data_IF_894001267845
#
_entry.id   IF_894001267845
#
_cell.length_a   1.000
_cell.length_b   1.000
_cell.length_c   1.000
_cell.angle_alpha   90.00
_cell.angle_beta   90.00
_cell.angle_gamma   90.00
#
_symmetry.space_group_name_H-M   'P 1'
#
loop_
_entity.id
_entity.type
_entity.pdbx_description
1 polymer ?
#
# COMPACT_ATOMS: atom_id res chain seq x y z
N UNK A 1 17.88 7.39 12.54
CA UNK A 1 18.05 7.04 11.15
C UNK A 1 18.46 7.78 10.10
N UNK A 2 19.40 7.58 8.83
CA UNK A 2 19.66 8.29 8.24
C UNK A 2 18.49 8.93 7.12
N UNK A 3 18.33 9.77 6.47
CA UNK A 3 17.39 11.12 6.52
C UNK A 3 15.49 10.09 6.53
N UNK A 4 14.88 10.90 7.53
CA UNK A 4 13.70 11.15 6.87
C UNK A 4 13.48 11.95 5.78
N UNK A 5 12.71 11.34 4.16
CA UNK A 5 12.24 12.18 3.36
C UNK A 5 10.67 12.51 3.67
N UNK A 6 10.57 13.48 4.62
CA UNK A 6 9.36 13.97 4.81
C UNK A 6 8.21 14.33 3.71
N UNK A 7 8.45 14.88 2.66
CA UNK A 7 7.83 14.98 1.47
C UNK A 7 7.44 13.98 0.55
N UNK A 8 8.02 12.42 0.77
CA UNK A 8 7.82 11.41 0.50
C UNK A 8 6.36 10.96 1.66
N UNK A 9 6.27 11.06 2.54
CA UNK A 9 5.23 11.01 3.44
C UNK A 9 4.14 11.99 3.24
N UNK A 10 4.20 12.78 2.57
CA UNK A 10 2.98 13.78 2.35
C UNK A 10 2.48 12.78 1.25
N UNK A 11 3.32 12.86 -0.07
CA UNK A 11 3.21 11.94 -0.73
C UNK A 11 2.37 10.79 -0.61
N UNK A 12 2.61 10.03 0.21
CA UNK A 12 2.15 8.37 1.23
C UNK A 12 0.57 8.87 1.39
N UNK A 13 0.25 10.47 2.53
CA UNK A 13 -0.61 10.56 3.04
C UNK A 13 -1.88 10.66 1.61
N UNK A 14 -1.61 11.56 0.45
CA UNK A 14 -2.28 11.99 -0.47
C UNK A 14 -2.97 11.02 -1.34
N UNK A 15 -1.80 9.97 -1.61
CA UNK A 15 -2.08 8.65 -2.15
C UNK A 15 -3.24 7.68 -1.83
N UNK A 16 -3.12 7.57 -0.33
CA UNK A 16 -4.00 6.59 0.68
C UNK A 16 -5.19 7.45 0.42
N UNK A 17 -5.30 8.51 0.27
CA UNK A 17 -6.91 9.35 -0.15
C UNK A 17 -7.34 8.92 -1.32
N UNK A 18 -6.33 9.03 -1.97
CA UNK A 18 -6.90 8.58 -3.55
C UNK A 18 -7.35 7.66 -3.85
N UNK A 19 -6.24 6.32 -2.88
CA UNK A 19 -7.11 4.73 -3.15
C UNK A 19 -8.40 4.82 -2.27
N UNK A 20 -9.01 5.26 -1.17
CA UNK A 20 -9.99 5.84 -0.95
C UNK A 20 -11.20 6.04 -2.02
N UNK A 21 -10.97 7.28 -2.50
CA UNK A 21 -11.68 7.87 -3.64
C UNK A 21 -12.10 6.50 -4.64
N UNK A 22 -11.11 6.00 -5.28
CA UNK A 22 -11.01 4.51 -6.25
C UNK A 22 -11.56 3.59 -5.57
N UNK A 23 -12.23 3.23 -4.35
CA UNK A 23 -12.42 2.26 -3.58
C UNK A 23 -13.94 2.57 -3.37
N UNK A 24 -14.45 3.70 -3.68
CA UNK A 24 -15.91 4.13 -3.61
C UNK A 24 -16.59 3.69 -4.73
N UNK A 25 -16.36 2.67 -5.35
CA UNK A 25 -16.89 2.27 -6.78
C UNK A 25 -18.63 1.76 -6.84
N UNK A 26 -18.78 1.56 -5.22
CA UNK A 26 -20.31 2.04 -5.76
C UNK A 26 -20.98 2.25 -6.66
N UNK A 27 -21.24 3.28 -6.46
CA UNK A 27 -21.39 4.56 -7.77
C UNK A 27 -20.77 4.43 -9.11
N UNK A 28 -20.32 3.55 -10.04
CA UNK A 28 -19.19 3.68 -11.00
C UNK A 28 -19.54 4.93 -11.79
N UNK A 29 -21.32 4.96 -12.27
CA UNK A 29 -21.89 5.47 -12.97
C UNK A 29 -21.49 6.69 -12.97
N UNK A 30 -21.46 7.46 -11.64
CA UNK A 30 -21.38 9.06 -11.02
C UNK A 30 -20.19 9.50 -11.35
N UNK A 31 -20.28 10.87 -11.82
CA UNK A 31 -19.75 11.98 -12.85
C UNK A 31 -18.08 12.05 -11.76
N UNK A 32 -18.45 12.00 -10.26
CA UNK A 32 -16.99 12.02 -9.17
C UNK A 32 -16.46 10.38 -9.52
N UNK A 33 -16.92 9.25 -9.93
CA UNK A 33 -15.91 7.99 -10.46
C UNK A 33 -15.39 7.60 -11.52
N UNK A 34 -16.77 8.07 -12.25
CA UNK A 34 -16.26 7.91 -14.26
C UNK A 34 -15.48 8.94 -14.78
N UNK A 35 -14.59 8.91 -14.29
CA UNK A 35 -13.41 9.76 -14.34
C UNK A 35 -11.68 8.87 -14.83
N UNK A 36 -10.81 8.98 -15.44
CA UNK A 36 -9.53 8.53 -15.66
C UNK A 36 -9.08 8.63 -14.49
N UNK A 37 -9.32 9.66 -13.48
CA UNK A 37 -7.95 9.89 -12.52
C UNK A 37 -8.20 9.07 -11.74
N UNK A 38 -9.77 9.12 -10.92
CA UNK A 38 -10.54 8.15 -10.00
C UNK A 38 -10.34 6.58 -10.30
N UNK A 39 -10.51 6.36 -11.83
CA UNK A 39 -10.16 4.62 -12.06
C UNK A 39 -9.24 4.32 -11.85
N UNK A 40 -8.03 5.17 -12.03
CA UNK A 40 -6.43 4.53 -12.06
C UNK A 40 -5.68 5.07 -11.07
N UNK A 41 -6.55 5.25 -9.85
CA UNK A 41 -5.92 5.87 -8.70
C UNK A 41 -5.40 4.54 -7.76
N UNK A 42 -5.91 3.31 -8.15
CA UNK A 42 -5.73 1.80 -7.38
C UNK A 42 -4.08 2.06 -8.31
N UNK A 43 -3.74 2.79 -8.82
CA UNK A 43 -1.74 2.98 -9.34
C UNK A 43 -1.44 2.97 -8.55
N UNK A 44 -1.45 3.69 -7.44
CA UNK A 44 -1.14 4.78 -6.21
C UNK A 44 -0.43 3.44 -4.97
N UNK A 45 -1.05 2.43 -5.67
CA UNK A 45 -0.67 1.08 -4.33
C UNK A 45 0.88 0.68 -4.90
N UNK A 46 1.60 1.00 -6.01
CA UNK A 46 2.66 1.07 -7.15
C UNK A 46 3.78 1.95 -6.15
N UNK A 47 2.92 3.49 -6.25
CA UNK A 47 4.07 4.00 -5.48
C UNK A 47 4.47 3.50 -3.45
N UNK A 48 3.46 2.78 -3.23
CA UNK A 48 3.69 2.29 -1.96
C UNK A 48 4.83 1.44 -1.66
N UNK A 49 4.54 0.86 -2.88
CA UNK A 49 5.42 -0.49 -2.87
C UNK A 49 7.36 0.20 -3.41
N UNK A 50 7.04 1.13 -4.19
CA UNK A 50 8.56 1.71 -4.59
C UNK A 50 9.26 2.62 -4.16
N UNK A 51 8.26 3.27 -3.06
CA UNK A 51 8.28 3.80 -1.69
C UNK A 51 9.45 2.79 -0.43
N UNK A 52 8.49 1.82 0.08
CA UNK A 52 9.11 0.79 0.48
C UNK A 52 10.49 0.24 0.11
N UNK A 53 10.62 -0.10 -1.29
CA UNK A 53 11.81 -0.46 -1.83
C UNK A 53 13.04 0.76 -1.47
N UNK A 54 12.76 1.72 -1.62
CA UNK A 54 13.26 2.74 -1.46
C UNK A 54 14.33 2.91 -0.50
N UNK A 55 13.10 3.21 0.97
CA UNK A 55 13.45 3.31 2.43
C UNK A 55 13.90 1.59 3.20
N UNK A 56 13.17 0.67 2.49
CA UNK A 56 13.86 -0.25 3.01
C UNK A 56 15.99 -0.27 2.49
N UNK A 57 16.05 -0.21 1.19
CA UNK A 57 17.17 -0.07 0.43
C UNK A 57 17.79 0.92 1.14
N UNK A 58 17.59 2.32 1.93
CA UNK A 58 18.17 3.31 2.30
C UNK A 58 18.76 3.07 3.57
N UNK A 59 17.81 1.86 4.54
CA UNK A 59 17.76 1.72 5.89
C UNK A 59 18.75 0.24 6.39
N UNK A 60 18.91 -0.58 5.25
CA UNK A 60 18.82 -2.39 5.42
C UNK A 60 19.95 -2.69 4.75
N UNK A 61 20.38 -2.08 3.62
CA UNK A 61 21.68 -2.73 2.62
C UNK A 61 22.93 -2.77 3.03
N UNK A 62 23.11 -2.08 4.55
CA UNK A 62 24.33 -2.27 4.79
C UNK A 62 24.09 -3.00 6.44
N UNK A 63 23.04 -3.53 6.90
CA UNK A 63 22.61 -3.80 7.94
C UNK A 63 22.12 -5.44 8.03
N UNK A 64 22.09 -5.76 7.14
CA UNK A 64 21.62 -7.18 7.33
C UNK A 64 23.23 -8.06 6.71
N UNK A 65 24.19 -8.56 7.51
CA UNK A 65 24.95 -9.60 7.26
C UNK A 65 24.68 -10.86 7.66
N UNK A 66 23.99 -11.07 8.31
CA UNK A 66 23.87 -12.34 9.27
C UNK A 66 21.99 -12.80 9.16
N UNK A 67 21.95 -13.99 9.02
CA UNK A 67 20.83 -14.89 9.70
C UNK A 67 19.97 -13.46 10.71
N UNK A 68 20.26 -13.63 12.02
CA UNK A 68 20.21 -12.70 12.90
C UNK A 68 19.20 -11.61 12.68
N UNK A 69 20.31 -10.89 11.64
CA UNK A 69 20.27 -9.51 11.69
C UNK A 69 18.79 -9.60 10.50
N UNK A 70 18.50 -10.28 9.52
CA UNK A 70 17.57 -10.96 8.63
C UNK A 70 16.34 -11.06 9.22
N UNK A 71 16.14 -12.33 10.09
CA UNK A 71 15.14 -12.20 11.46
C UNK A 71 14.86 -11.02 12.02
N UNK A 72 15.81 -10.15 12.63
CA UNK A 72 15.51 -9.08 13.14
C UNK A 72 15.26 -8.16 12.53
N UNK A 73 15.48 -7.56 10.74
CA UNK A 73 14.42 -7.04 9.83
C UNK A 73 13.18 -7.39 9.89
N UNK A 74 12.70 -8.63 9.49
CA UNK A 74 11.61 -9.19 9.60
C UNK A 74 10.36 -8.84 10.52
N UNK A 75 11.05 -9.12 12.04
CA UNK A 75 10.72 -9.25 13.17
C UNK A 75 10.07 -7.40 13.42
N UNK A 76 10.94 -6.68 12.57
CA UNK A 76 10.49 -5.18 12.53
C UNK A 76 9.33 -5.00 11.82
N UNK A 77 9.50 -5.48 10.53
CA UNK A 77 8.10 -5.20 9.68
C UNK A 77 7.00 -6.03 10.01
N UNK A 78 6.79 -6.89 10.74
CA UNK A 78 5.65 -7.93 11.59
C UNK A 78 5.01 -6.81 12.42
N UNK A 79 5.95 -6.53 13.36
CA UNK A 79 5.60 -5.51 14.38
C UNK A 79 4.60 -4.28 13.98
N UNK A 80 5.59 -3.64 12.91
CA UNK A 80 4.65 -2.90 12.04
C UNK A 80 3.55 -2.51 11.45
N UNK A 81 3.15 -3.98 10.91
CA UNK A 81 2.12 -4.54 9.49
C UNK A 81 1.08 -5.08 10.57
N UNK A 82 1.69 -5.91 11.00
CA UNK A 82 0.46 -7.21 11.73
C UNK A 82 -0.29 -6.27 12.77
N UNK A 83 -0.05 -5.54 13.74
CA UNK A 83 -1.17 -5.07 14.61
C UNK A 83 -2.65 -4.68 14.57
N UNK A 84 -2.06 -3.92 12.71
CA UNK A 84 -3.07 -3.05 12.41
C UNK A 84 -4.37 -3.91 11.00
N UNK A 85 -3.08 -5.01 10.57
CA UNK A 85 -3.60 -5.65 9.55
C UNK A 85 -4.85 -6.89 10.36
N UNK A 86 -4.67 -7.34 11.22
CA UNK A 86 -5.22 -8.27 12.48
C UNK A 86 -6.16 -7.65 12.98
N UNK A 87 -6.03 -6.48 13.60
CA UNK A 87 -7.27 -5.66 14.11
C UNK A 87 -8.16 -5.55 13.03
N UNK A 88 -8.13 -5.14 11.63
CA UNK A 88 -8.97 -4.57 10.40
C UNK A 88 -9.87 -6.17 10.12
N UNK A 89 -8.55 -7.44 10.06
CA UNK A 89 -9.22 -9.01 9.67
C UNK A 89 -10.41 -9.18 10.90
N UNK A 90 -10.27 -8.69 11.95
CA UNK A 90 -11.18 -9.30 13.25
C UNK A 90 -12.53 -8.65 13.08
N UNK A 91 -12.24 -7.08 13.19
CA UNK A 91 -13.83 -6.52 12.57
C UNK A 91 -14.04 -6.63 11.07
N UNK A 92 -13.64 -7.16 10.35
CA UNK A 92 -14.29 -7.48 8.81
C UNK A 92 -14.93 -9.30 9.21
N UNK A 93 -14.50 -10.31 9.94
CA UNK A 93 -14.75 -11.27 10.34
C UNK A 93 -16.20 -11.10 11.12
N UNK A 94 -16.09 -10.31 12.35
CA UNK A 94 -17.38 -10.22 13.07
C UNK A 94 -18.34 -9.40 12.69
N UNK A 95 -18.00 -8.09 11.69
CA UNK A 95 -19.12 -7.91 10.57
C UNK A 95 -19.66 -8.63 9.82
N UNK A 96 -19.12 -9.92 9.39
CA UNK A 96 -19.43 -10.65 8.16
C UNK A 96 -20.50 -11.92 8.79
N UNK A 97 -19.90 -12.50 10.08
CA UNK A 97 -20.98 -13.59 10.82
C UNK A 97 -21.74 -12.51 11.42
N UNK A 98 -21.98 -11.40 12.14
CA UNK A 98 -23.39 -10.69 12.13
C UNK A 98 -24.12 -10.26 10.93
N UNK A 99 -23.59 -9.97 9.69
CA UNK A 99 -23.86 -9.94 8.69
C UNK A 99 -25.28 -10.83 7.87
N UNK A 100 -24.11 -11.94 8.22
CA UNK A 100 -24.99 -13.43 8.05
C UNK A 100 -26.23 -13.28 8.56
N UNK A 101 -26.50 -12.90 9.84
CA UNK A 101 -27.76 -13.39 10.22
C UNK A 101 -29.04 -11.55 9.85
N UNK A 102 -28.46 -11.06 9.08
CA UNK A 102 -29.11 -10.10 8.83
C UNK A 102 -29.62 -9.71 7.36
N UNK A 103 -30.70 -8.97 7.63
CA UNK A 103 -31.91 -9.17 6.42
C UNK A 103 -31.24 -8.07 4.99
N UNK A 104 -30.05 -7.18 5.87
CA UNK A 104 -29.78 -6.52 5.14
C UNK A 104 -28.08 -6.81 4.01
N UNK A 105 -28.10 -8.34 4.42
CA UNK A 105 -26.89 -8.98 3.52
C UNK A 105 -27.41 -9.84 2.88
N UNK A 106 -26.84 -9.52 1.18
CA UNK A 106 -27.28 -9.94 -0.22
C UNK A 106 -27.35 -11.89 -0.45
N UNK A 107 -26.10 -12.52 0.69
CA UNK A 107 -25.22 -13.62 0.55
C UNK A 107 -24.28 -13.99 1.77
N UNK A 108 -24.86 -15.46 2.02
CA UNK A 108 -24.05 -15.51 3.78
C UNK A 108 -22.65 -16.85 3.12
N UNK A 109 -21.63 -16.18 3.60
CA UNK A 109 -20.84 -17.17 2.87
C UNK A 109 -20.74 -18.55 4.27
N UNK A 110 -20.14 -19.10 3.47
CA UNK A 110 -19.37 -21.00 4.03
C UNK A 110 -18.71 -20.34 4.72
N UNK A 111 -18.74 -21.04 6.30
CA UNK A 111 -18.19 -20.74 7.24
C UNK A 111 -16.34 -21.19 6.85
N UNK A 112 -16.50 -22.25 6.06
CA UNK A 112 -14.80 -22.89 5.59
C UNK A 112 -14.19 -21.27 4.54
N UNK A 113 -15.02 -20.69 4.05
CA UNK A 113 -14.98 -19.56 3.43
C UNK A 113 -13.70 -18.52 4.16
N UNK A 114 -14.62 -17.86 5.53
CA UNK A 114 -14.00 -17.57 6.60
C UNK A 114 -12.52 -17.95 7.30
N UNK A 115 -12.66 -19.13 7.05
CA UNK A 115 -10.85 -19.86 7.72
C UNK A 115 -10.15 -19.07 6.50
N UNK A 116 -10.52 -19.87 5.59
CA UNK A 116 -9.26 -19.95 4.20
C UNK A 116 -8.62 -17.84 4.37
N UNK A 117 -9.72 -16.91 3.84
CA UNK A 117 -9.20 -15.97 3.91
C UNK A 117 -8.56 -15.43 4.99
N UNK A 118 -9.18 -15.18 6.12
CA UNK A 118 -8.52 -15.07 7.05
C UNK A 118 -6.61 -15.83 7.62
N UNK A 119 -7.12 -17.12 7.38
CA UNK A 119 -5.33 -17.78 7.31
C UNK A 119 -4.78 -17.73 6.12
N UNK A 120 -5.26 -16.91 5.29
CA UNK A 120 -4.33 -16.43 3.59
C UNK A 120 -3.81 -15.32 4.37
N UNK A 121 -4.75 -13.90 4.57
CA UNK A 121 -4.45 -12.36 5.32
C UNK A 121 -3.44 -12.87 6.40
N UNK A 122 -4.05 -13.25 7.73
CA UNK A 122 -2.73 -13.72 8.66
C UNK A 122 -1.38 -14.28 8.40
N UNK A 123 -1.16 -15.08 6.97
CA UNK A 123 -0.23 -15.68 6.77
C UNK A 123 0.15 -14.98 5.60
N UNK A 124 0.08 -13.55 4.98
CA UNK A 124 0.71 -12.37 3.59
C UNK A 124 0.98 -13.76 2.69
N UNK A 125 -0.10 -14.28 2.66
CA UNK A 125 -0.60 -15.27 1.06
C UNK A 125 -1.52 -14.60 0.14
N UNK A 126 -2.51 -13.53 1.01
CA UNK A 126 -3.41 -13.39 -0.13
C UNK A 126 -3.01 -12.14 -1.17
N UNK A 127 -1.96 -12.01 -1.48
CA UNK A 127 -1.35 -11.99 -3.18
C UNK A 127 -0.73 -12.88 -3.90
N UNK A 128 -1.22 -14.10 -3.29
CA UNK A 128 -0.60 -15.64 -4.06
C UNK A 128 -1.89 -16.38 -4.63
N UNK A 129 -1.66 -17.16 -5.04
CA UNK A 129 -2.62 -18.24 -5.33
C UNK A 129 -2.32 -19.45 -4.44
N UNK A 130 -1.62 -19.10 -3.68
CA UNK A 130 -1.77 -20.71 -2.41
C UNK A 130 -2.69 -20.81 -1.69
N UNK A 131 -3.51 -20.41 -1.45
CA UNK A 131 -4.99 -20.37 -0.76
C UNK A 131 -5.75 -20.59 -1.84
N UNK A 132 -6.15 -19.63 -2.93
CA UNK A 132 -6.54 -19.29 -3.99
C UNK A 132 -6.60 -18.28 -4.47
N UNK A 133 -7.43 -18.01 -5.48
CA UNK A 133 -7.43 -16.63 -6.59
C UNK A 133 -8.87 -15.81 -5.68
N UNK A 134 -8.70 -15.40 -4.91
CA UNK A 134 -10.02 -15.02 -3.91
C UNK A 134 -9.82 -13.76 -3.76
N UNK A 135 -10.69 -12.74 -2.99
CA UNK A 135 -10.86 -11.51 -2.50
C UNK A 135 -10.91 -11.70 -1.34
N UNK A 136 -9.82 -11.69 -0.20
CA UNK A 136 -9.82 -10.89 1.01
C UNK A 136 -11.05 -10.54 1.77
N UNK A 137 -11.13 -10.95 2.97
CA UNK A 137 -12.02 -10.40 3.64
C UNK A 137 -12.31 -8.22 3.83
N UNK A 138 -10.66 -8.07 4.00
CA UNK A 138 -10.46 -6.72 3.67
C UNK A 138 -9.63 -6.69 2.62
N UNK A 139 -10.73 -6.41 1.02
CA UNK A 139 -10.00 -6.53 0.05
C UNK A 139 -8.66 -5.57 -0.26
N UNK A 140 -8.42 -4.33 -0.17
CA UNK A 140 -6.85 -4.27 0.20
C UNK A 140 -6.19 -4.92 0.94
N UNK A 141 -6.06 -5.86 1.44
CA UNK A 141 -4.73 -6.63 2.24
C UNK A 141 -3.71 -7.44 2.12
N UNK A 142 -4.37 -7.81 0.04
CA UNK A 142 -3.61 -8.34 -0.53
C UNK A 142 -1.96 -7.46 -0.69
N UNK A 143 -2.07 -6.36 -0.80
CA UNK A 143 -1.13 -5.23 -1.28
C UNK A 143 0.03 -5.93 -0.01
N UNK A 144 -0.57 -5.59 1.32
CA UNK A 144 0.46 -5.93 2.58
C UNK A 144 1.48 -7.16 2.30
N UNK A 145 0.48 -8.42 2.02
CA UNK A 145 0.75 -9.64 1.77
C UNK A 145 2.31 -9.50 0.90
N UNK A 146 2.22 -9.03 -0.57
CA UNK A 146 2.89 -8.42 -1.30
C UNK A 146 4.23 -8.12 -1.23
N UNK A 147 3.94 -6.66 -0.06
CA UNK A 147 5.24 -6.04 0.82
C UNK A 147 5.40 -7.03 1.74
N UNK A 148 4.77 -7.73 2.42
CA UNK A 148 5.90 -8.63 3.34
C UNK A 148 6.75 -9.70 2.66
N UNK A 149 6.27 -10.26 1.13
CA UNK A 149 7.23 -11.57 0.59
C UNK A 149 8.09 -10.59 -0.60
N UNK A 150 7.77 -9.21 -0.87
CA UNK A 150 9.24 -8.42 -1.19
C UNK A 150 10.27 -8.02 -0.20
N UNK A 151 9.44 -7.91 1.09
CA UNK A 151 10.49 -7.77 1.95
C UNK A 151 11.38 -8.96 2.19
N UNK A 152 10.99 -10.22 2.37
CA UNK A 152 11.75 -11.75 2.58
C UNK A 152 12.75 -11.59 1.39
N UNK A 153 11.86 -11.58 0.69
CA UNK A 153 12.88 -11.67 -1.14
C UNK A 153 14.09 -10.79 -1.08
N UNK A 154 13.71 -9.39 -0.93
CA UNK A 154 15.12 -8.64 -0.65
C UNK A 154 16.06 -8.84 0.56
N UNK A 155 15.71 -8.99 1.79
CA UNK A 155 16.17 -9.42 2.70
C UNK A 155 17.26 -10.81 2.37
N UNK A 156 16.45 -11.97 2.08
CA UNK A 156 17.03 -13.10 1.08
C UNK A 156 18.25 -12.62 0.40
N UNK A 157 18.32 -11.88 -0.32
CA UNK A 157 19.29 -11.63 -1.63
C UNK A 157 20.16 -10.95 -1.26
N UNK A 158 20.09 -9.72 0.00
CA UNK A 158 20.97 -8.77 0.61
C UNK A 158 21.91 -9.58 1.02
N UNK A 159 21.27 -11.08 2.25
CA UNK A 159 22.10 -11.75 2.38
C UNK A 159 22.64 -13.11 2.36
N UNK A 160 22.17 -13.36 0.86
CA UNK A 160 22.68 -13.94 0.12
C UNK A 160 23.51 -14.20 -1.26
N UNK A 161 23.48 -13.15 -1.95
CA UNK A 161 23.89 -12.71 -3.11
C UNK A 161 25.10 -11.77 -2.81
N UNK A 162 25.24 -11.36 -1.63
CA UNK A 162 26.37 -10.09 -0.97
C UNK A 162 26.86 -9.27 -2.27
N UNK A 163 27.64 -9.31 -3.05
CA UNK A 163 28.49 -8.60 -3.95
C UNK A 163 27.40 -8.54 -5.10
N UNK A 164 26.97 -9.72 -5.41
CA UNK A 164 26.05 -9.80 -6.74
C UNK A 164 24.40 -9.33 -6.69
N UNK A 165 23.92 -9.08 -5.28
CA UNK A 165 22.86 -8.76 -4.94
C UNK A 165 21.95 -7.74 -5.92
N UNK A 166 22.86 -6.80 -6.55
CA UNK A 166 22.07 -6.21 -7.79
C UNK A 166 21.92 -6.78 -9.36
N UNK A 167 22.20 -7.51 -9.64
CA UNK A 167 22.56 -8.62 -10.73
C UNK A 167 21.37 -9.66 -10.18
N UNK A 168 21.30 -9.96 -9.23
CA UNK A 168 20.18 -10.71 -8.77
C UNK A 168 18.62 -10.23 -8.34
N UNK A 169 18.83 -8.67 -8.31
CA UNK A 169 17.61 -8.28 -8.19
C UNK A 169 17.29 -7.93 -9.62
N UNK A 170 18.16 -7.70 -10.80
CA UNK A 170 17.49 -6.98 -11.78
C UNK A 170 16.80 -8.24 -12.70
N UNK A 171 17.85 -9.57 -12.68
CA UNK A 171 17.06 -10.78 -12.94
C UNK A 171 15.87 -11.02 -12.66
N UNK A 172 15.66 -11.02 -11.06
CA UNK A 172 14.11 -10.80 -10.53
C UNK A 172 13.27 -9.94 -11.33
N UNK A 173 13.41 -8.99 -11.50
CA UNK A 173 12.87 -7.78 -11.78
C UNK A 173 12.55 -8.11 -13.77
N UNK A 174 13.30 -8.58 -14.58
CA UNK A 174 13.45 -9.13 -15.66
C UNK A 174 12.12 -10.55 -15.82
N UNK A 175 12.43 -11.43 -14.55
CA UNK A 175 11.54 -12.56 -14.39
C UNK A 175 10.17 -11.84 -14.33
N UNK A 176 9.76 -11.00 -13.21
CA UNK A 176 8.65 -10.19 -12.96
C UNK A 176 7.86 -9.59 -14.39
N UNK A 177 8.70 -8.72 -15.27
CA UNK A 177 8.19 -7.98 -16.09
C UNK A 177 7.86 -9.01 -17.00
N UNK A 178 8.60 -10.37 -17.37
CA UNK A 178 8.19 -10.93 -18.40
C UNK A 178 6.97 -12.09 -18.19
N UNK A 179 6.81 -12.07 -16.90
CA UNK A 179 5.43 -12.92 -16.29
C UNK A 179 4.37 -12.51 -16.67
N UNK A 180 4.36 -10.45 -15.99
CA UNK A 180 3.15 -9.94 -16.33
C UNK A 180 3.30 -9.41 -18.16
N UNK A 181 4.03 -9.51 -18.45
CA UNK A 181 4.13 -9.30 -20.10
C UNK A 181 3.27 -11.04 -20.67
N UNK A 182 3.43 -12.21 -20.18
CA UNK A 182 3.03 -13.24 -20.82
C UNK A 182 1.88 -13.39 -20.19
N UNK A 183 1.28 -12.45 -18.75
CA UNK A 183 0.01 -12.51 -18.48
C UNK A 183 -1.09 -12.29 -19.11
N UNK A 184 -0.61 -11.03 -20.39
CA UNK A 184 -0.93 -10.06 -20.74
C UNK A 184 -2.03 -8.69 -19.96
N UNK A 185 -1.62 -9.13 -18.88
CA UNK A 185 -2.39 -7.95 -17.65
C UNK A 185 -1.43 -7.30 -16.44
N UNK A 186 -1.31 -6.27 -16.34
CA UNK A 186 -0.81 -5.43 -14.97
C UNK A 186 -1.24 -5.52 -13.88
N UNK A 187 -2.45 -5.39 -13.88
CA UNK A 187 -3.15 -5.27 -12.95
C UNK A 187 -3.39 -6.50 -11.76
N UNK A 188 -2.64 -7.13 -11.50
CA UNK A 188 -2.84 -8.49 -10.36
C UNK A 188 -2.74 -7.57 -9.20
N UNK A 189 -3.83 -8.53 -8.03
CA UNK A 189 -3.60 -8.31 -7.25
C UNK A 189 -3.72 -9.20 -6.09
N UNK A 190 -5.15 -9.84 -5.95
CA UNK A 190 -5.08 -11.22 -5.08
C UNK A 190 -4.21 -12.36 -6.05
N UNK A 191 -4.69 -12.18 -6.83
CA UNK A 191 -3.92 -13.60 -8.00
C UNK A 191 -2.57 -12.70 -8.51
N UNK A 192 -1.59 -13.09 -7.86
CA UNK A 192 -0.27 -12.45 -8.51
C UNK A 192 0.26 -11.22 -8.15
N UNK A 193 -0.44 -10.63 -7.50
CA UNK A 193 0.13 -9.29 -7.13
C UNK A 193 1.41 -9.17 -6.34
N UNK A 194 1.76 -10.39 -5.44
CA UNK A 194 3.42 -10.55 -5.00
C UNK A 194 4.48 -9.86 -5.86
N UNK A 195 4.07 -10.79 -7.47
CA UNK A 195 4.97 -10.34 -8.62
C UNK A 195 5.05 -8.91 -9.03
N UNK A 196 3.98 -7.89 -9.42
CA UNK A 196 3.72 -6.60 -8.93
C UNK A 196 4.67 -6.28 -7.98
N UNK A 197 4.53 -6.49 -6.41
CA UNK A 197 5.04 -5.99 -5.67
C UNK A 197 6.33 -5.95 -5.23
N UNK A 198 6.83 -7.26 -5.61
CA UNK A 198 8.38 -7.05 -6.42
C UNK A 198 8.89 -6.40 -6.98
N UNK A 199 8.54 -6.67 -7.87
CA UNK A 199 8.97 -5.45 -9.47
C UNK A 199 9.09 -4.01 -8.90
N UNK A 200 7.82 -3.63 -8.74
CA UNK A 200 7.77 -1.76 -7.73
C UNK A 200 9.23 -2.07 -6.67
N UNK A 201 8.93 -2.70 -5.89
CA UNK A 201 9.76 -3.11 -4.57
C UNK A 201 11.54 -2.49 -5.61
N UNK A 202 11.63 -3.72 -6.24
CA UNK A 202 13.05 -3.46 -6.73
C UNK A 202 13.38 -2.36 -7.22
N UNK A 203 12.29 -1.90 -8.00
CA UNK A 203 12.49 -0.39 -9.02
C UNK A 203 12.88 0.64 -7.71
N UNK A 204 12.09 0.75 -6.64
CA UNK A 204 12.65 1.62 -5.34
C UNK A 204 14.18 1.23 -4.76
N UNK A 205 14.51 0.00 -4.86
CA UNK A 205 15.96 -0.01 -4.52
C UNK A 205 16.74 0.34 -5.66
N UNK A 206 16.34 0.39 -6.71
CA UNK A 206 17.58 1.02 -7.74
C UNK A 206 17.17 2.53 -7.65
N UNK A 207 16.18 3.35 -7.50
CA UNK A 207 15.70 4.53 -7.27
C UNK A 207 16.93 4.65 -6.39
N UNK A 208 17.02 4.16 -4.95
CA UNK A 208 17.73 4.74 -3.58
C UNK A 208 19.58 4.61 -3.97
N UNK A 209 19.42 3.29 -5.03
CA UNK A 209 21.09 2.95 -5.51
C UNK A 209 21.30 4.46 -6.50
N UNK A 210 20.39 5.09 -7.65
CA UNK A 210 20.92 5.95 -8.43
C UNK A 210 21.34 7.41 -7.28
N UNK A 211 20.18 7.58 -6.65
CA UNK A 211 20.35 8.75 -5.23
C UNK A 211 21.57 8.52 -4.49
N UNK A 212 22.02 7.51 -4.15
CA UNK A 212 22.83 7.18 -2.83
C UNK A 212 24.23 7.93 -3.66
N UNK A 213 24.26 7.32 -4.98
CA UNK A 213 25.40 8.54 -6.09
C UNK A 213 25.59 9.37 -6.38
N UNK A 214 24.54 9.73 -7.29
CA UNK A 214 24.02 11.64 -7.35
C UNK A 214 23.47 12.22 -6.46
N UNK A 215 23.62 13.55 -6.70
CA UNK A 215 23.38 14.75 -5.83
C UNK A 215 22.62 15.21 -6.53
N UNK A 216 21.46 15.59 -6.86
CA UNK A 216 20.37 16.38 -7.83
C UNK A 216 19.20 17.35 -7.34
N UNK A 217 19.40 18.52 -8.38
CA UNK A 217 18.03 19.32 -7.38
C UNK A 217 17.12 19.99 -8.68
N UNK A 218 16.45 19.53 -7.94
CA UNK A 218 14.92 19.44 -9.22
C UNK A 218 13.84 20.05 -8.65
N UNK A 219 14.04 20.96 -8.36
CA UNK A 219 13.06 21.99 -7.42
C UNK A 219 12.15 22.77 -9.07
N UNK A 220 12.82 22.62 -10.53
CA UNK A 220 11.60 22.71 -11.42
C UNK A 220 11.07 21.86 -11.87
N UNK A 221 11.08 20.58 -11.48
CA UNK A 221 10.80 19.30 -12.29
C UNK A 221 9.36 18.59 -11.84
N UNK A 222 9.15 19.65 -10.31
CA UNK A 222 8.22 19.41 -9.28
C UNK A 222 6.55 19.33 -10.48
N UNK A 223 6.50 20.24 -11.20
CA UNK A 223 5.33 20.56 -12.19
C UNK A 223 4.76 19.48 -13.59
N UNK A 224 6.48 19.56 -14.10
CA UNK A 224 6.52 18.52 -15.58
C UNK A 224 6.16 17.25 -14.94
N UNK A 225 6.58 16.50 -13.74
CA UNK A 225 6.14 14.99 -12.93
C UNK A 225 4.97 15.38 -13.06
N UNK A 226 4.59 16.12 -12.57
CA UNK A 226 2.51 16.22 -11.85
C UNK A 226 1.82 16.05 -13.70
N UNK A 227 2.34 17.03 -14.22
CA UNK A 227 1.36 16.84 -15.57
C UNK A 227 2.11 15.56 -16.77
N UNK A 228 3.45 14.64 -16.20
CA UNK A 228 3.60 13.83 -17.07
C UNK A 228 2.70 12.53 -16.75
N UNK A 229 2.62 12.49 -14.81
CA UNK A 229 1.76 11.21 -14.20
C UNK A 229 0.25 11.16 -14.88
N UNK A 230 0.10 12.30 -14.41
CA UNK A 230 -1.57 13.10 -14.88
C UNK A 230 -1.79 12.46 -16.31
N UNK A 231 -0.75 13.04 -17.24
CA UNK A 231 -1.03 12.27 -18.99
C UNK A 231 -0.74 11.22 -18.90
N UNK A 232 -0.28 10.74 -18.56
CA UNK A 232 0.49 8.59 -18.43
C UNK A 232 -0.83 8.21 -17.64
N UNK A 233 -1.65 8.69 -16.71
CA UNK A 233 -3.02 8.21 -16.16
C UNK A 233 -4.22 8.23 -17.36
N UNK A 234 -3.98 9.32 -18.58
CA UNK A 234 -4.93 9.59 -19.01
C UNK A 234 -4.83 8.44 -20.51
N UNK A 235 -3.67 8.82 -20.81
CA UNK A 235 -3.33 7.56 -22.04
C UNK A 235 -3.28 6.02 -22.09
N UNK A 236 -2.94 5.66 -20.39
CA UNK A 236 -3.64 4.29 -19.92
C UNK A 236 -5.05 4.25 -20.29
N UNK A 237 -5.79 5.15 -19.73
CA UNK A 237 -7.12 4.61 -19.48
C UNK A 237 -8.14 4.95 -20.86
N UNK A 238 -7.60 6.12 -21.13
CA UNK A 238 -8.03 6.42 -23.16
C UNK A 238 -7.80 5.38 -24.32
N UNK A 239 -6.91 5.28 -23.84
CA UNK A 239 -6.38 3.75 -25.21
C UNK A 239 -6.38 2.47 -24.57
N UNK A 240 -6.55 2.29 -23.20
CA UNK A 240 -6.90 0.87 -22.94
C UNK A 240 -5.72 0.01 -22.76
N UNK A 241 -4.59 0.79 -22.32
CA UNK A 241 -3.12 0.50 -22.38
C UNK A 241 -3.38 -0.86 -21.52
N UNK A 242 -3.39 -1.54 -20.91
CA UNK A 242 -3.35 -2.42 -19.71
C UNK A 242 -1.87 -2.82 -19.31
N UNK A 243 -1.14 -3.73 -20.56
CA UNK A 243 0.33 -3.74 -20.20
C UNK A 243 1.16 -2.04 -20.22
N UNK A 244 0.80 -1.19 -20.69
CA UNK A 244 0.93 0.34 -20.95
C UNK A 244 1.26 0.33 -19.04
N UNK A 245 -0.03 -0.05 -18.04
CA UNK A 245 0.80 0.17 -16.70
C UNK A 245 1.74 -0.21 -16.36
N UNK A 246 2.90 -1.33 -16.64
CA UNK A 246 4.35 -1.04 -16.57
C UNK A 246 5.09 -0.08 -16.25
N UNK A 247 4.06 1.11 -17.06
CA UNK A 247 5.69 2.20 -16.52
C UNK A 247 5.25 2.95 -15.37
N UNK A 248 4.47 2.77 -14.80
CA UNK A 248 3.89 3.27 -13.48
C UNK A 248 5.22 3.31 -12.24
N UNK A 249 5.45 1.85 -11.77
CA UNK A 249 6.57 2.09 -11.32
C UNK A 249 7.85 2.63 -11.19
N UNK A 250 8.38 2.75 -12.75
CA UNK A 250 9.05 3.83 -13.13
C UNK A 250 8.80 5.13 -12.91
N UNK A 251 7.39 5.76 -13.30
CA UNK A 251 7.21 6.93 -13.04
C UNK A 251 7.57 7.74 -11.36
N UNK A 252 6.57 6.70 -10.85
CA UNK A 252 6.81 6.53 -9.39
C UNK A 252 8.19 6.69 -8.70
N UNK A 253 8.78 5.84 -9.24
CA UNK A 253 10.92 6.18 -8.98
C UNK A 253 11.17 7.79 -9.43
N UNK A 254 10.63 8.30 -10.42
CA UNK A 254 10.80 9.30 -11.33
C UNK A 254 9.92 10.59 -9.91
N UNK A 255 8.78 10.09 -9.44
CA UNK A 255 8.57 11.40 -8.72
C UNK A 255 9.31 11.30 -7.24
N UNK A 256 9.78 9.96 -7.02
CA UNK A 256 10.70 9.81 -5.74
C UNK A 256 11.99 10.58 -6.58
N UNK A 257 12.53 10.31 -6.99
CA UNK A 257 13.67 11.11 -7.37
C UNK A 257 14.09 12.90 -7.28
N UNK A 258 13.02 13.10 -8.09
CA UNK A 258 12.05 14.68 -8.24
C UNK A 258 11.83 15.24 -6.74
N UNK A 259 11.34 14.95 -5.44
CA UNK A 259 10.79 15.08 -4.72
C UNK A 259 11.38 14.80 -4.03
N UNK A 260 12.36 13.53 -3.55
CA UNK A 260 13.53 13.82 -2.82
C UNK A 260 14.62 15.10 -2.92
N UNK A 261 15.10 15.15 -4.16
CA UNK A 261 15.48 16.27 -4.60
C UNK A 261 15.60 18.08 -4.87
N UNK A 262 14.38 17.83 -4.50
CA UNK A 262 13.36 19.34 -4.63
C UNK A 262 13.25 20.27 -3.06
N UNK A 263 13.51 21.43 -3.30
CA UNK A 263 12.93 22.74 -2.49
C UNK A 263 11.61 23.74 -2.91
N UNK A 264 11.36 23.01 -3.56
CA UNK A 264 9.94 24.12 -4.40
C UNK A 264 8.76 23.70 -3.87
N UNK A 265 7.70 24.94 -4.32
CA UNK A 265 6.30 24.63 -3.70
C UNK A 265 5.55 23.64 -3.58
N UNK A 266 5.97 22.49 -4.08
CA UNK A 266 5.22 21.25 -4.15
C UNK A 266 5.53 20.38 -3.12
N UNK A 267 7.20 20.60 -2.72
CA UNK A 267 7.62 19.94 -1.43
C UNK A 267 7.33 20.82 -0.34
N UNK A 268 7.38 21.80 -0.55
CA UNK A 268 6.72 22.47 1.33
C UNK A 268 5.69 22.16 1.25
N UNK A 269 4.69 22.08 0.65
CA UNK A 269 3.35 21.58 0.89
C UNK A 269 3.16 20.65 1.47
N UNK A 270 3.89 19.42 0.44
CA UNK A 270 4.01 17.98 1.23
C UNK A 270 4.40 17.79 2.49
N UNK A 271 5.32 18.66 3.03
CA UNK A 271 6.67 18.71 4.17
C UNK A 271 5.58 19.80 5.30
N UNK A 272 4.47 19.93 4.55
CA UNK A 272 3.58 21.02 5.92
C UNK A 272 2.95 19.89 6.50
N UNK A 273 2.37 20.17 8.00
CA UNK A 273 2.31 19.76 9.10
C UNK A 273 0.38 18.66 8.72
N UNK A 274 -0.11 19.12 8.19
CA UNK A 274 -1.21 18.40 7.83
C UNK A 274 -0.80 17.31 6.44
N UNK A 275 -0.44 17.73 5.23
CA UNK A 275 0.38 16.15 4.89
C UNK A 275 1.20 15.37 5.72
N UNK A 276 2.09 15.83 6.49
CA UNK A 276 2.86 14.96 7.21
C UNK A 276 2.02 14.15 8.35
N UNK A 277 1.27 14.56 8.73
CA UNK A 277 0.18 14.26 9.46
C UNK A 277 -0.40 13.08 8.64
N UNK A 278 -1.03 13.42 7.27
CA UNK A 278 -1.73 12.22 6.70
C UNK A 278 -0.85 11.24 6.48
N UNK A 279 0.44 11.39 5.76
CA UNK A 279 1.46 10.41 5.92
C UNK A 279 2.00 9.36 6.57
N UNK A 280 1.38 10.15 8.05
CA UNK A 280 1.77 9.65 9.24
C UNK A 280 0.71 8.01 9.93
N UNK A 281 -0.48 8.72 9.13
CA UNK A 281 -1.55 7.68 9.44
C UNK A 281 -2.09 7.24 8.50
N UNK A 282 -1.32 7.18 6.88
CA UNK A 282 -1.98 6.95 5.60
C UNK A 282 -1.83 4.73 5.30
N UNK A 283 -1.19 4.29 6.47
CA UNK A 283 -1.50 2.85 6.76
C UNK A 283 -2.62 2.50 7.23
N UNK A 284 -2.95 3.22 8.02
CA UNK A 284 -4.25 2.74 8.68
C UNK A 284 -5.59 3.66 7.74
N UNK A 285 -5.17 4.82 6.84
CA UNK A 285 -6.56 4.93 6.15
C UNK A 285 -6.01 4.34 5.06
N UNK A 286 -5.25 3.54 4.30
CA UNK A 286 -4.95 2.35 3.45
C UNK A 286 -6.06 0.85 4.03
N UNK A 287 -5.68 0.67 5.34
CA UNK A 287 -6.31 -0.08 5.69
C UNK A 287 -7.95 -0.66 6.65
N UNK A 288 -8.30 0.73 6.59
CA UNK A 288 -9.23 1.06 7.11
C UNK A 288 -10.48 1.40 6.24
N UNK A 289 -9.85 2.05 4.97
CA UNK A 289 -11.05 2.65 4.22
C UNK A 289 -12.14 1.55 3.62
N UNK A 290 -11.63 0.32 3.53
CA UNK A 290 -12.44 -1.04 3.28
C UNK A 290 -13.83 -1.03 4.18
N UNK A 291 -13.45 -0.73 5.32
CA UNK A 291 -14.51 -0.70 6.44
C UNK A 291 -15.58 0.36 6.15
N UNK A 292 -14.77 1.34 5.98
CA UNK A 292 -16.04 2.70 6.23
C UNK A 292 -16.55 2.95 5.07
N UNK A 293 -15.96 2.54 4.00
CA UNK A 293 -17.07 2.39 2.40
C UNK A 293 -17.86 1.63 2.53
N UNK A 294 -17.52 0.46 2.73
CA UNK A 294 -18.63 -0.76 2.77
C UNK A 294 -19.99 -0.15 4.25
N UNK A 295 -19.95 -0.03 5.18
CA UNK A 295 -20.33 0.39 6.16
C UNK A 295 -21.38 1.37 6.06
N UNK A 296 -20.70 2.59 5.14
CA UNK A 296 -21.26 3.77 4.54
C UNK A 296 -22.26 3.59 3.69
N UNK A 297 -21.68 2.46 2.87
CA UNK A 297 -22.96 2.35 1.54
C UNK A 297 -23.97 1.56 2.20
N UNK A 298 -23.81 0.40 3.20
CA UNK A 298 -25.07 -0.30 4.04
C UNK A 298 -25.93 0.74 4.39
N UNK A 299 -25.47 1.40 5.92
CA UNK A 299 -25.85 2.34 6.23
C UNK A 299 -26.83 3.48 5.57
N UNK A 300 -25.95 3.83 4.53
CA UNK A 300 -27.13 5.19 3.82
C UNK A 300 -27.91 4.49 2.62
N UNK A 301 -27.52 3.51 2.36
CA UNK A 301 -28.46 2.98 0.87
C UNK A 301 -29.19 2.02 1.41
N UNK A 302 -28.64 1.10 2.17
CA UNK A 302 -29.62 -0.16 2.43
C UNK A 302 -30.78 0.15 4.29
N UNK A 303 -30.06 0.86 4.46
CA UNK A 303 -31.17 1.25 6.11
C UNK A 303 -31.31 2.09 5.59
N UNK A 304 -30.91 3.48 5.61
CA UNK A 304 -31.53 4.81 5.69
C UNK A 304 -32.50 5.10 4.29
N UNK A 305 -32.25 3.62 3.17
CA UNK A 305 -33.03 4.01 1.54
C UNK A 305 -32.54 5.20 1.06
N UNK A 306 -31.60 5.80 1.14
CA UNK A 306 -31.11 7.38 0.26
C UNK A 306 -31.17 7.21 -1.02
N UNK A 307 -31.88 7.75 -2.05
CA UNK A 307 -31.30 7.94 -3.48
C UNK A 307 -30.12 7.85 -3.30
N UNK A 308 -29.67 7.23 -4.57
CA UNK A 308 -28.03 7.60 -5.11
C UNK A 308 -28.40 8.50 -6.41
N UNK A 309 -27.86 10.07 -5.82
CA UNK A 309 -28.14 10.72 -6.84
C UNK A 309 -26.87 11.51 -6.78
N UNK A 310 -26.67 12.32 -7.63
CA UNK A 310 -25.21 12.53 -7.42
C UNK A 310 -24.81 13.92 -6.41
N UNK A 311 -25.56 14.28 -5.57
CA UNK A 311 -25.34 15.25 -4.61
C UNK A 311 -25.47 14.34 -3.76
N UNK A 312 -25.59 13.22 -3.36
CA UNK A 312 -26.04 11.82 -1.86
C UNK A 312 -24.54 11.67 -2.44
N UNK A 313 -24.05 10.97 -3.42
CA UNK A 313 -22.94 10.33 -3.69
C UNK A 313 -21.75 11.07 -3.74
N UNK A 314 -21.72 12.33 -3.89
CA UNK A 314 -20.27 13.20 -3.43
C UNK A 314 -20.69 13.54 -2.45
N UNK A 315 -21.90 13.69 -1.35
CA UNK A 315 -21.79 13.90 0.04
C UNK A 315 -21.64 12.43 0.78
N UNK A 316 -21.50 11.53 0.44
CA UNK A 316 -21.60 9.65 0.94
C UNK A 316 -19.93 9.89 0.56
N UNK A 317 -19.29 10.07 -0.70
CA UNK A 317 -17.60 10.41 -1.05
C UNK A 317 -17.12 11.16 0.04
N UNK A 318 -17.38 12.36 0.32
CA UNK A 318 -16.69 13.01 1.01
C UNK A 318 -16.67 12.54 2.47
N UNK A 319 -18.16 11.99 3.02
CA UNK A 319 -17.96 11.52 4.09
C UNK A 319 -17.41 10.45 4.76
N UNK A 320 -17.04 9.51 3.41
CA UNK A 320 -16.46 8.50 3.84
C UNK A 320 -15.19 8.38 3.75
N UNK A 321 -14.48 9.66 3.33
CA UNK A 321 -13.04 9.89 3.51
C UNK A 321 -12.97 10.89 4.51
N UNK A 322 -13.75 11.90 5.23
CA UNK A 322 -13.62 12.28 6.23
C UNK A 322 -13.56 11.08 7.74
N UNK A 323 -14.60 10.42 7.52
CA UNK A 323 -15.10 9.18 8.33
C UNK A 323 -13.73 8.40 8.66
N UNK A 324 -13.27 8.35 7.57
CA UNK A 324 -11.42 7.21 6.90
C UNK A 324 -10.14 7.80 7.87
N UNK A 325 -10.25 8.83 7.80
CA UNK A 325 -9.62 9.95 8.00
C UNK A 325 -9.49 9.97 9.83
N UNK A 326 -10.87 9.99 10.31
CA UNK A 326 -11.06 10.19 11.54
C UNK A 326 -10.68 8.68 12.21
N UNK A 327 -11.52 7.94 11.84
CA UNK A 327 -11.36 6.45 12.20
C UNK A 327 -9.95 6.19 12.27
N UNK A 328 -8.90 6.37 11.20
CA UNK A 328 -8.08 5.68 10.98
C UNK A 328 -6.81 6.71 12.26
N UNK A 329 -7.06 8.17 12.25
CA UNK A 329 -6.52 8.69 13.78
C UNK A 329 -6.62 7.70 14.92
N UNK A 330 -7.47 7.34 15.05
CA UNK A 330 -8.13 6.44 16.71
C UNK A 330 -7.37 5.01 16.45
N UNK A 331 -7.30 4.49 15.21
CA UNK A 331 -6.44 2.65 15.02
C UNK A 331 -5.48 3.10 15.16
N UNK A 332 -4.72 4.53 14.46
CA UNK A 332 -3.41 4.53 14.63
C UNK A 332 -2.85 4.53 15.98
N UNK A 333 -3.48 5.43 16.84
CA UNK A 333 -3.00 5.72 18.44
C UNK A 333 -3.43 4.56 18.92
N UNK A 334 -4.67 3.99 18.86
CA UNK A 334 -5.16 2.92 20.19
C UNK A 334 -4.31 1.38 19.56
N UNK A 335 -3.97 1.49 18.54
CA UNK A 335 -4.04 -0.79 18.13
C UNK A 335 -2.59 -0.22 17.01
N UNK A 336 -1.86 0.43 15.98
CA UNK A 336 -1.05 0.39 15.54
C UNK A 336 0.56 1.07 16.66
N UNK A 337 0.34 1.89 17.27
CA UNK A 337 1.21 2.42 18.22
C UNK A 337 1.36 2.31 19.42
N UNK A 338 0.29 1.39 19.92
CA UNK A 338 0.11 0.86 21.20
C UNK A 338 0.55 -0.43 21.20
N UNK A 339 0.35 -1.32 20.25
CA UNK A 339 0.46 -2.55 20.21
C UNK A 339 2.25 -2.42 19.88
N UNK A 340 2.77 -1.99 18.43
CA UNK A 340 4.02 -1.47 18.46
C UNK A 340 5.04 -1.24 19.46
N UNK A 341 4.60 -0.36 19.93
CA UNK A 341 5.42 0.13 21.03
C UNK A 341 5.14 -1.04 22.22
N UNK A 342 4.84 -1.91 22.42
CA UNK A 342 5.03 -2.83 23.56
C UNK A 342 5.75 -4.11 23.11
N UNK A 343 5.52 -4.33 21.67
CA UNK A 343 6.64 -5.23 21.09
C UNK A 343 7.67 -4.67 20.97
N UNK A 344 8.30 -3.22 20.09
CA UNK A 344 9.34 -3.09 20.24
C UNK A 344 10.19 -2.62 21.74
N UNK A 345 9.38 -2.46 23.06
CA UNK A 345 10.07 -2.43 24.16
C UNK A 345 10.87 -3.70 24.76
N UNK A 346 9.88 -4.37 25.03
CA UNK A 346 9.91 -6.25 25.05
C UNK A 346 11.12 -7.00 23.86
N UNK A 347 11.48 -6.29 22.75
CA UNK A 347 12.70 -6.89 22.33
C UNK A 347 13.93 -6.30 22.39
N UNK A 348 13.45 -4.47 23.14
CA UNK A 348 14.89 -4.19 23.91
C UNK A 348 15.29 -4.82 24.82
N UNK A 349 14.36 -5.17 25.85
CA UNK A 349 14.89 -5.97 27.34
C UNK A 349 15.28 -7.38 26.83
N UNK A 350 14.85 -7.82 26.01
CA UNK A 350 15.36 -9.01 26.10
C UNK A 350 17.07 -9.41 25.24
N UNK A 351 17.11 -8.47 24.48
CA UNK A 351 18.82 -7.93 24.04
C UNK A 351 19.88 -7.64 25.20
N UNK A 352 18.97 -7.05 26.45
CA UNK A 352 19.75 -6.59 27.90
C UNK A 352 20.23 -7.59 28.83
N UNK A 353 18.98 -9.14 28.63
CA UNK A 353 19.20 -10.09 29.29
C UNK A 353 20.45 -11.05 28.41
N UNK A 354 20.19 -10.95 27.35
CA UNK A 354 21.27 -12.14 26.70
C UNK A 354 23.00 -11.69 26.71
N UNK A 355 23.11 -10.49 27.21
CA UNK A 355 24.14 -9.77 27.41
C UNK A 355 24.82 -10.18 28.73
N UNK A 356 24.43 -10.95 29.98
CA UNK A 356 24.87 -11.11 30.89
C UNK A 356 25.19 -12.81 30.70
#
# INVERSE_FOLDING_TARGET
MKGRVEQLDGLRGIFSVLVVAHHHNAFKESIFYNNFFVINSDLFVDFFFVLSGFVIAMNYNDRIKSPSDFFSFLKKRIIRLYPLLVFTELVFLLFNIIGDHSPLKNFSMDPMYYVRTVTDTLTFMGSTPIFGDWIGLNYPSWSISAEMIAYVVYGLVILLALRNRYVVLTLISMACIGFIVWKGDYILAYDYGFIRGILCFCVGVFTHLLLSKVRLRLSTAEFPFIILMVAAMYATHHWELHLGKLMFPFIFSMGIIVFSSSTGPLTRLLSSGPMQYLGKISYSIYLNHAIVLILMNVVLFRFFKLSPTEPMIFASLVGSIALTIAYSHLTYHLVEMRIGNYFRKKTTTSRTISSH
#
